data_IF_209828640190
#
_entry.id   IF_209828640190
#
_cell.length_a   1.000
_cell.length_b   1.000
_cell.length_c   1.000
_cell.angle_alpha   90.00
_cell.angle_beta   90.00
_cell.angle_gamma   90.00
#
_symmetry.space_group_name_H-M   'P 1'
#
loop_
_entity.id
_entity.type
_entity.pdbx_description
1 polymer ?
#
# COMPACT_ATOMS: atom_id res chain seq x y z
N UNK A 1 2.42 7.83 5.46
CA UNK A 1 1.35 7.27 4.76
C UNK A 1 0.78 8.17 3.35
N UNK A 2 -0.26 8.36 3.72
CA UNK A 2 -1.20 9.83 3.82
C UNK A 2 0.09 10.70 2.84
N UNK A 3 0.84 11.47 3.33
CA UNK A 3 1.42 11.83 2.92
C UNK A 3 2.05 11.52 1.09
N UNK A 4 2.65 10.45 1.79
CA UNK A 4 3.31 9.56 0.11
C UNK A 4 2.07 9.40 -1.27
N UNK A 5 0.89 9.00 -0.72
CA UNK A 5 -0.06 8.96 -1.33
C UNK A 5 -0.37 10.40 -2.27
N UNK A 6 -0.89 11.64 -1.17
CA UNK A 6 -1.00 12.67 -1.88
C UNK A 6 0.27 13.03 -2.80
N UNK A 7 1.31 13.02 -2.45
CA UNK A 7 2.55 13.38 -3.08
C UNK A 7 2.43 12.77 -4.75
N UNK A 8 2.57 11.44 -4.49
CA UNK A 8 2.11 10.79 -5.74
C UNK A 8 0.72 11.26 -6.74
N UNK A 9 -0.50 11.05 -6.03
CA UNK A 9 -2.09 11.61 -7.02
C UNK A 9 -1.35 12.72 -7.49
N UNK A 10 -0.58 13.46 -6.91
CA UNK A 10 -0.86 15.25 -7.31
C UNK A 10 0.72 15.28 -7.95
N UNK A 11 1.49 14.14 -8.28
CA UNK A 11 2.69 14.14 -8.79
C UNK A 11 3.88 15.18 -8.47
N UNK A 12 4.10 15.46 -7.26
CA UNK A 12 5.04 16.20 -6.31
C UNK A 12 5.73 15.11 -5.89
N UNK A 13 6.92 16.13 -5.52
CA UNK A 13 7.23 15.44 -4.34
C UNK A 13 7.33 15.65 -2.75
N UNK A 14 7.22 14.70 -1.97
CA UNK A 14 6.87 14.57 -0.39
C UNK A 14 7.44 16.09 0.00
N UNK A 15 8.77 16.41 0.00
CA UNK A 15 10.34 17.29 0.13
C UNK A 15 9.11 18.68 0.39
N UNK A 16 8.29 18.90 -0.98
CA UNK A 16 8.00 19.95 -1.46
C UNK A 16 6.91 20.42 -1.15
N UNK A 17 6.07 19.59 -0.53
CA UNK A 17 4.59 19.63 -0.15
C UNK A 17 5.03 20.13 1.57
N UNK A 18 5.91 19.98 2.01
CA UNK A 18 6.25 20.15 3.98
C UNK A 18 7.06 21.24 3.61
N UNK A 19 7.60 21.67 2.58
CA UNK A 19 8.72 22.97 2.34
C UNK A 19 9.57 23.00 2.89
N UNK A 20 10.35 21.81 2.84
CA UNK A 20 11.93 21.46 3.22
C UNK A 20 12.48 21.93 2.36
N UNK A 21 13.49 22.54 2.39
CA UNK A 21 14.52 23.20 2.00
C UNK A 21 16.26 23.37 1.66
N UNK A 22 16.41 22.50 2.72
CA UNK A 22 17.75 21.61 2.60
C UNK A 22 17.62 20.38 1.53
N UNK A 23 18.44 20.47 1.03
CA UNK A 23 18.70 19.53 -0.10
C UNK A 23 18.74 18.02 0.12
N UNK A 24 19.63 17.67 1.04
CA UNK A 24 19.92 16.39 1.78
C UNK A 24 18.86 15.56 2.43
N UNK A 25 18.33 16.70 3.75
CA UNK A 25 17.13 16.22 3.95
C UNK A 25 16.13 16.07 2.82
N UNK A 26 15.75 16.79 2.15
CA UNK A 26 14.36 16.62 0.94
C UNK A 26 14.46 15.34 0.65
N UNK A 27 15.95 15.08 -0.30
CA UNK A 27 15.92 13.66 -0.75
C UNK A 27 15.97 12.55 0.26
N UNK A 28 16.77 12.62 1.28
CA UNK A 28 16.04 11.23 2.57
C UNK A 28 14.60 11.18 2.75
N UNK A 29 14.21 12.55 3.53
CA UNK A 29 12.21 12.64 3.25
C UNK A 29 11.49 11.65 2.16
N UNK A 30 11.93 12.28 1.01
CA UNK A 30 11.32 11.60 -0.30
C UNK A 30 11.82 10.28 -0.14
N UNK A 31 12.37 9.70 -0.24
CA UNK A 31 12.85 8.37 -0.28
C UNK A 31 12.18 7.81 0.69
N UNK A 32 12.43 7.67 2.11
CA UNK A 32 11.75 7.54 3.17
C UNK A 32 10.03 7.27 2.58
N UNK A 33 9.52 8.66 2.06
CA UNK A 33 7.87 8.33 1.84
C UNK A 33 7.93 7.69 0.47
N UNK A 34 8.96 7.35 -0.37
CA UNK A 34 8.06 6.17 -1.49
C UNK A 34 8.94 4.62 -0.77
N UNK A 35 9.41 4.66 0.00
CA UNK A 35 9.56 3.54 0.54
C UNK A 35 8.38 2.84 1.26
N UNK A 36 7.82 3.65 2.12
CA UNK A 36 6.55 3.55 2.80
C UNK A 36 5.34 3.21 1.75
N UNK A 37 5.16 4.03 0.78
CA UNK A 37 4.60 3.84 -0.40
C UNK A 37 4.80 2.84 -0.89
N UNK A 38 5.71 1.96 -1.67
CA UNK A 38 5.93 0.98 -1.87
C UNK A 38 5.70 -0.38 -1.00
N UNK A 39 6.17 -0.18 0.31
CA UNK A 39 5.40 -0.76 1.34
C UNK A 39 4.18 -1.59 1.63
N UNK A 40 3.28 -0.41 1.76
CA UNK A 40 2.15 0.29 1.60
C UNK A 40 1.72 -1.16 0.48
N UNK A 41 1.57 -0.61 -0.83
CA UNK A 41 1.44 -1.42 -2.01
C UNK A 41 1.62 -2.84 -2.13
N UNK A 42 2.64 -3.18 -1.43
CA UNK A 42 3.05 -4.94 -0.97
C UNK A 42 2.35 -5.33 -0.37
N UNK A 43 1.86 -4.82 1.01
CA UNK A 43 1.20 -5.04 2.12
C UNK A 43 -0.22 -5.13 1.51
N UNK A 44 -0.77 -4.12 1.13
CA UNK A 44 -2.39 -4.32 -0.19
C UNK A 44 -2.67 -5.30 -1.37
N UNK A 45 -1.56 -5.63 -1.72
CA UNK A 45 -1.23 -6.69 -2.84
C UNK A 45 -1.60 -8.16 -2.42
N UNK A 46 -0.73 -8.16 -1.08
CA UNK A 46 -0.60 -9.49 0.04
C UNK A 46 -1.59 -9.74 0.30
N UNK A 47 -2.47 -8.86 0.92
CA UNK A 47 -3.98 -9.00 1.43
C UNK A 47 -5.01 -9.14 0.33
N UNK A 48 -4.61 -9.02 -0.81
CA UNK A 48 -5.60 -9.50 -1.82
C UNK A 48 -5.44 -10.64 -2.08
N UNK A 49 -4.16 -11.37 -2.85
CA UNK A 49 -3.83 -12.48 -2.66
C UNK A 49 -3.88 -14.19 -1.60
N UNK A 50 -3.89 -13.14 -0.44
CA UNK A 50 -4.01 -14.20 1.20
C UNK A 50 -5.63 -13.89 0.98
N UNK A 51 -6.72 -13.31 0.54
CA UNK A 51 -8.10 -13.43 0.98
C UNK A 51 -8.91 -13.95 -0.47
N UNK A 52 -7.94 -14.30 -1.66
CA UNK A 52 -7.87 -15.18 -2.27
C UNK A 52 -8.28 -16.74 -1.85
N UNK A 53 -7.32 -17.22 -1.08
CA UNK A 53 -6.75 -18.33 -0.80
C UNK A 53 -7.76 -18.46 0.14
N UNK A 54 -8.16 -17.66 1.35
CA UNK A 54 -9.24 -18.01 2.40
C UNK A 54 -10.35 -18.11 2.04
N UNK A 55 -11.16 -18.24 0.94
CA UNK A 55 -12.16 -18.26 0.60
C UNK A 55 -13.45 -19.29 -0.67
N UNK A 56 -13.58 -20.12 -0.13
CA UNK A 56 -14.14 -20.97 0.95
C UNK A 56 -13.95 -22.77 0.93
N UNK A 57 -13.37 -23.52 1.43
CA UNK A 57 -13.70 -24.95 1.85
C UNK A 57 -15.31 -25.29 2.67
N UNK A 58 -16.29 -24.08 2.45
CA UNK A 58 -17.31 -24.67 2.90
C UNK A 58 -18.52 -25.09 2.17
N UNK A 59 -18.16 -25.32 0.99
CA UNK A 59 -18.91 -26.42 0.09
C UNK A 59 -18.77 -28.01 0.44
N UNK A 60 -18.54 -28.46 1.15
CA UNK A 60 -19.13 -29.62 1.56
C UNK A 60 -20.42 -30.04 1.76
N UNK A 61 -21.10 -30.31 0.15
CA UNK A 61 -21.95 -30.67 -0.30
C UNK A 61 -22.64 -31.56 0.93
N UNK A 62 -23.54 -30.95 1.64
CA UNK A 62 -24.77 -32.13 2.33
C UNK A 62 -25.17 -33.05 1.26
N UNK A 63 -25.07 -34.38 1.55
CA UNK A 63 -25.71 -35.14 0.71
C UNK A 63 -27.12 -35.43 1.43
N UNK A 64 -28.14 -34.94 0.75
CA UNK A 64 -29.79 -35.14 0.61
C UNK A 64 -29.64 -36.35 0.14
N UNK A 65 -29.87 -37.30 1.20
CA UNK A 65 -30.51 -38.46 1.09
C UNK A 65 -32.00 -38.41 0.92
N UNK A 66 -32.75 -38.70 0.37
CA UNK A 66 -34.43 -39.18 0.29
C UNK A 66 -34.46 -40.03 0.70
#
# INVERSE_FOLDING_TARGET
MLLAMAAEKFGCRPSRMVGLRDPVLALDFDLAATARLLGAERAAANALTEGFEQAPESQRAKNVHW
#
